data_IF_364174507050
#
_entry.id   IF_364174507050
#
_cell.length_a   1.000
_cell.length_b   1.000
_cell.length_c   1.000
_cell.angle_alpha   90.00
_cell.angle_beta   90.00
_cell.angle_gamma   90.00
#
_symmetry.space_group_name_H-M   'P 1'
#
loop_
_entity.id
_entity.type
_entity.pdbx_description
1 polymer ?
#
# COMPACT_ATOMS: atom_id res chain seq x y z
N UNK A 1 -24.02 -5.75 8.58
CA UNK A 1 -24.99 -7.01 7.85
C UNK A 1 -24.40 -7.86 7.02
N UNK A 2 -24.07 -6.48 6.08
CA UNK A 2 -23.37 -6.98 5.02
C UNK A 2 -22.01 -7.31 4.86
N UNK A 3 -20.92 -6.87 5.92
CA UNK A 3 -20.03 -7.06 5.77
C UNK A 3 -19.80 -8.30 6.36
N UNK A 4 -20.63 -8.84 7.23
CA UNK A 4 -20.27 -10.30 7.66
C UNK A 4 -20.80 -11.36 6.67
N UNK A 5 -21.18 -11.21 5.78
CA UNK A 5 -21.49 -12.24 4.37
C UNK A 5 -20.76 -11.95 3.69
N UNK A 6 -19.94 -11.06 3.37
CA UNK A 6 -18.61 -10.57 2.47
C UNK A 6 -17.51 -11.67 2.97
N UNK A 7 -17.13 -11.64 4.38
CA UNK A 7 -16.06 -12.14 4.96
C UNK A 7 -16.37 -13.53 4.83
N UNK A 8 -17.50 -14.01 4.36
CA UNK A 8 -17.81 -15.42 4.53
C UNK A 8 -17.09 -15.84 3.25
N UNK A 9 -17.14 -14.84 1.55
CA UNK A 9 -16.45 -14.79 0.73
C UNK A 9 -14.79 -15.16 0.54
N UNK A 10 -14.31 -14.21 1.24
CA UNK A 10 -12.83 -13.61 1.40
C UNK A 10 -12.89 -12.46 2.32
N UNK A 11 -11.41 -12.12 3.31
CA UNK A 11 -11.22 -11.64 4.11
C UNK A 11 -10.92 -10.11 3.44
N UNK A 12 -10.96 -9.54 1.95
CA UNK A 12 -10.63 -8.67 2.13
C UNK A 12 -11.95 -7.87 1.40
N UNK A 13 -13.30 -8.89 1.20
CA UNK A 13 -14.69 -8.66 0.43
C UNK A 13 -15.54 -7.68 1.25
N UNK A 14 -15.08 -7.53 2.47
CA UNK A 14 -16.20 -6.79 3.61
C UNK A 14 -15.75 -5.62 3.22
N UNK A 15 -14.36 -5.10 2.88
CA UNK A 15 -13.80 -3.53 2.73
C UNK A 15 -14.10 -2.97 1.28
N UNK A 16 -14.76 -3.88 0.55
CA UNK A 16 -14.87 -2.76 -0.44
C UNK A 16 -16.71 -2.78 -0.72
N UNK A 17 -18.04 -2.74 0.74
CA UNK A 17 -18.38 -2.51 0.78
C UNK A 17 -18.71 -0.83 0.98
N UNK A 18 -18.20 -0.44 1.45
CA UNK A 18 -18.56 0.81 2.34
C UNK A 18 -17.70 1.99 1.04
N UNK A 19 -16.98 1.29 0.06
CA UNK A 19 -16.07 1.85 -0.35
C UNK A 19 -15.35 3.73 -0.49
N UNK A 20 -14.73 3.26 1.12
CA UNK A 20 -14.00 4.95 1.67
C UNK A 20 -13.05 4.28 2.30
N UNK A 21 -11.99 4.76 2.02
CA UNK A 21 -10.71 4.65 3.17
C UNK A 21 -10.69 4.52 4.42
N UNK A 22 -10.73 3.44 4.82
CA UNK A 22 -11.03 2.86 6.68
C UNK A 22 -9.65 2.40 6.90
N UNK A 23 -9.51 2.71 8.28
CA UNK A 23 -8.50 2.04 8.77
C UNK A 23 -8.59 -0.02 9.51
N UNK A 24 -8.07 -0.82 9.28
CA UNK A 24 -8.21 -2.11 9.49
C UNK A 24 -7.33 -2.42 10.36
N UNK A 25 -7.71 -3.54 11.47
CA UNK A 25 -7.23 -3.70 12.31
C UNK A 25 -7.31 -5.56 12.13
N UNK A 26 -6.81 -6.49 13.15
CA UNK A 26 -6.73 -7.43 13.42
C UNK A 26 -6.29 -8.59 12.43
N UNK A 27 -7.14 -9.84 11.96
CA UNK A 27 -6.78 -10.16 10.41
C UNK A 27 -7.60 -9.82 9.51
N UNK A 28 -7.78 -8.40 9.36
CA UNK A 28 -8.32 -7.69 8.31
C UNK A 28 -9.98 -7.82 8.30
N UNK A 29 -10.25 -7.85 9.37
CA UNK A 29 -11.58 -7.81 10.25
C UNK A 29 -12.14 -6.65 10.88
N UNK A 30 -11.55 -6.43 11.60
CA UNK A 30 -11.64 -4.46 12.25
C UNK A 30 -11.67 -3.40 11.44
N UNK A 31 -12.71 -2.94 11.43
CA UNK A 31 -12.70 -1.48 10.44
C UNK A 31 -13.27 -0.26 11.60
N UNK A 32 -12.21 0.61 11.27
CA UNK A 32 -12.60 1.94 11.82
C UNK A 32 -12.11 3.20 11.30
N UNK A 33 -12.99 4.34 10.99
CA UNK A 33 -12.67 5.34 10.05
C UNK A 33 -11.12 5.82 10.37
N UNK A 34 -10.81 6.49 9.44
CA UNK A 34 -9.69 7.23 9.19
C UNK A 34 -9.42 8.65 8.52
N UNK A 35 -9.32 9.51 8.95
CA UNK A 35 -8.90 10.95 8.17
C UNK A 35 -8.11 10.86 7.14
N UNK A 36 -8.18 10.38 5.94
CA UNK A 36 -6.90 10.83 4.90
C UNK A 36 -7.43 11.65 3.93
N UNK A 37 -6.70 12.51 3.40
CA UNK A 37 -7.13 13.21 1.72
C UNK A 37 -5.85 13.15 1.13
N UNK A 38 -6.12 12.57 -0.01
CA UNK A 38 -4.91 12.41 -1.29
C UNK A 38 -5.49 13.36 -2.34
N UNK A 39 -6.42 14.09 -2.24
CA UNK A 39 -7.11 14.53 -3.62
C UNK A 39 -5.75 15.48 -4.23
N UNK A 40 -6.33 15.52 -5.34
CA UNK A 40 -5.16 16.60 -6.26
C UNK A 40 -3.86 15.60 -6.80
N UNK A 41 -3.28 14.51 -5.83
CA UNK A 41 -1.71 13.98 -5.71
C UNK A 41 -2.59 12.77 -7.21
N UNK A 42 -1.42 12.39 -7.71
CA UNK A 42 -1.74 11.32 -8.54
C UNK A 42 -1.12 9.68 -8.21
N UNK A 43 -1.39 8.94 -8.83
CA UNK A 43 -0.77 7.56 -8.49
C UNK A 43 -0.61 7.01 -9.50
N UNK A 44 0.94 5.98 -9.31
CA UNK A 44 1.23 5.28 -10.27
C UNK A 44 1.08 4.06 -9.45
N UNK A 45 0.41 3.02 -10.44
CA UNK A 45 0.51 1.64 -9.59
C UNK A 45 1.82 0.80 -10.81
N UNK A 46 2.51 -0.43 -10.73
CA UNK A 46 3.33 -0.94 -11.36
C UNK A 46 3.25 -2.33 -10.96
N UNK A 47 2.89 -3.26 -11.52
CA UNK A 47 2.56 -4.72 -11.83
C UNK A 47 3.71 -5.02 -12.61
N UNK A 48 4.82 -6.09 -11.40
CA UNK A 48 6.03 -6.41 -12.11
C UNK A 48 6.12 -7.83 -12.87
N UNK A 49 4.55 -8.94 -12.67
CA UNK A 49 4.31 -10.09 -13.09
C UNK A 49 5.32 -11.06 -12.46
N UNK A 50 6.06 -10.45 -10.80
CA UNK A 50 6.06 -11.65 -10.14
C UNK A 50 5.14 -11.99 -9.48
N UNK A 51 5.55 -13.52 -9.28
CA UNK A 51 4.84 -14.10 -8.10
C UNK A 51 5.37 -14.08 -6.78
N UNK A 52 4.37 -13.87 -5.85
CA UNK A 52 4.83 -13.88 -4.52
C UNK A 52 3.76 -14.77 -3.65
N UNK A 53 4.20 -16.14 -3.13
CA UNK A 53 3.87 -16.67 -2.17
C UNK A 53 3.55 -16.08 -1.04
N UNK A 54 1.90 -15.43 -0.92
CA UNK A 54 1.63 -15.35 0.39
C UNK A 54 2.02 -15.92 1.66
N UNK A 55 2.03 -17.21 1.39
CA UNK A 55 2.23 -17.96 2.82
C UNK A 55 3.66 -18.29 3.18
N UNK A 56 4.67 -17.64 2.29
CA UNK A 56 6.08 -17.52 2.64
C UNK A 56 6.27 -16.23 2.98
N UNK A 57 5.68 -15.25 2.77
CA UNK A 57 5.56 -13.67 2.78
C UNK A 57 5.11 -13.74 4.45
N UNK A 58 4.06 -14.31 4.53
CA UNK A 58 3.74 -14.38 5.85
C UNK A 58 4.76 -14.75 7.41
N UNK A 59 5.58 -16.05 6.44
CA UNK A 59 6.59 -16.74 7.42
C UNK A 59 7.64 -15.88 7.42
N UNK A 60 8.21 -15.06 6.57
CA UNK A 60 9.18 -14.00 6.66
C UNK A 60 9.18 -12.75 7.57
N UNK A 61 7.91 -12.70 7.78
CA UNK A 61 7.65 -11.64 9.16
C UNK A 61 8.22 -12.37 10.49
N UNK A 62 8.78 -11.24 11.10
CA UNK A 62 8.73 -11.03 12.48
C UNK A 62 8.38 -10.31 12.65
N UNK A 63 6.88 -10.41 13.82
CA UNK A 63 6.08 -8.91 14.29
C UNK A 63 6.77 -8.18 15.52
N UNK A 64 6.94 -7.14 14.97
CA UNK A 64 7.66 -5.79 15.96
C UNK A 64 6.43 -4.91 16.26
N UNK A 65 7.06 -4.53 17.62
CA UNK A 65 5.98 -3.36 18.00
C UNK A 65 6.44 -2.33 16.71
N UNK A 66 5.22 -1.41 16.26
CA UNK A 66 6.10 -0.31 15.35
C UNK A 66 6.29 0.79 16.11
N UNK A 67 7.55 1.57 15.48
CA UNK A 67 8.17 2.52 16.50
C UNK A 67 7.30 4.01 16.14
N UNK A 68 6.19 4.12 15.29
CA UNK A 68 5.38 4.84 15.14
C UNK A 68 3.88 4.63 15.21
N UNK A 69 2.85 5.55 15.43
CA UNK A 69 1.64 4.82 15.36
C UNK A 69 0.88 5.03 13.95
N UNK A 70 0.69 4.20 13.34
CA UNK A 70 0.36 4.32 11.89
C UNK A 70 -0.87 4.84 12.06
N UNK A 71 -1.92 5.26 12.69
CA UNK A 71 -3.25 5.60 12.23
C UNK A 71 -2.69 7.25 12.38
N UNK A 72 -1.88 7.75 13.56
CA UNK A 72 -1.31 9.31 13.42
C UNK A 72 -0.25 9.39 12.59
N UNK A 73 0.27 8.55 11.48
CA UNK A 73 1.50 8.75 10.46
C UNK A 73 0.01 9.45 9.39
N UNK A 74 -0.77 8.44 9.43
CA UNK A 74 -1.62 8.61 8.06
C UNK A 74 -2.50 10.25 8.38
N UNK A 75 -3.04 10.17 9.50
CA UNK A 75 -4.17 11.67 9.92
C UNK A 75 -3.02 12.77 9.90
N UNK A 76 -1.47 12.71 9.97
CA UNK A 76 -0.87 13.67 9.99
C UNK A 76 -0.63 15.00 9.24
N UNK A 77 -1.53 14.12 7.61
CA UNK A 77 -1.09 14.64 6.48
C UNK A 77 0.04 15.51 6.16
N UNK A 78 0.89 15.20 6.60
CA UNK A 78 2.54 15.33 5.77
C UNK A 78 2.67 14.18 5.18
N UNK A 79 2.15 13.49 3.69
CA UNK A 79 2.88 12.46 2.70
C UNK A 79 4.33 12.36 3.11
N UNK A 80 4.83 13.53 3.22
CA UNK A 80 6.46 13.50 3.03
C UNK A 80 6.59 12.71 4.00
N UNK A 81 6.62 13.02 5.15
CA UNK A 81 6.85 12.22 6.31
C UNK A 81 6.93 10.01 6.25
N UNK A 82 5.89 9.99 5.51
CA UNK A 82 5.00 8.61 5.38
C UNK A 82 6.25 8.12 4.76
N UNK A 83 7.64 8.22 3.86
CA UNK A 83 8.70 7.78 3.43
C UNK A 83 9.62 6.96 5.07
N UNK A 84 9.63 7.73 6.00
CA UNK A 84 10.41 7.54 6.93
C UNK A 84 9.57 6.59 8.11
N UNK A 85 8.24 6.53 8.06
CA UNK A 85 7.57 6.17 9.08
C UNK A 85 6.43 4.96 8.51
N UNK A 86 6.06 5.07 7.76
CA UNK A 86 4.70 4.37 6.99
C UNK A 86 6.11 3.32 6.38
N UNK A 87 5.83 2.02 6.37
CA UNK A 87 6.15 0.90 6.44
C UNK A 87 5.30 -0.04 5.71
N UNK A 88 5.80 -1.17 5.01
CA UNK A 88 5.12 -2.24 5.03
C UNK A 88 6.00 -3.46 5.03
N UNK A 89 5.84 -4.12 6.13
CA UNK A 89 6.66 -5.02 6.92
C UNK A 89 6.95 -6.56 5.92
N UNK A 90 6.23 -6.89 4.83
CA UNK A 90 6.44 -7.62 3.68
C UNK A 90 7.63 -7.16 3.08
N UNK A 91 8.19 -5.90 2.49
CA UNK A 91 9.00 -5.42 1.72
C UNK A 91 10.27 -6.28 2.31
N UNK A 92 10.52 -6.20 3.44
CA UNK A 92 11.94 -6.86 4.35
C UNK A 92 12.44 -7.91 3.62
N UNK A 93 11.24 -9.26 3.41
CA UNK A 93 11.47 -10.82 2.48
C UNK A 93 10.99 -10.19 0.63
N UNK A 94 10.96 -9.36 -0.03
CA UNK A 94 10.75 -8.96 -1.19
C UNK A 94 11.91 -8.91 -2.13
N UNK A 95 11.36 -9.54 -3.42
CA UNK A 95 12.19 -9.84 -4.33
C UNK A 95 12.98 -8.79 -4.66
N UNK A 96 14.11 -8.35 -4.98
CA UNK A 96 14.84 -7.44 -5.27
C UNK A 96 14.70 -6.54 -6.22
N UNK A 97 13.86 -7.00 -7.31
CA UNK A 97 13.41 -6.16 -8.49
C UNK A 97 12.16 -5.49 -7.99
N UNK A 98 11.36 -5.82 -7.65
CA UNK A 98 9.89 -5.27 -6.50
C UNK A 98 10.78 -3.89 -6.01
N UNK A 99 11.67 -4.06 -5.20
CA UNK A 99 12.54 -3.30 -4.40
C UNK A 99 12.90 -1.88 -5.21
N UNK A 100 14.06 -2.81 -6.33
CA UNK A 100 14.28 -1.86 -7.03
C UNK A 100 13.04 -0.43 -7.89
N UNK A 101 12.27 -1.59 -8.28
CA UNK A 101 11.12 -0.91 -8.55
C UNK A 101 10.18 0.05 -8.20
N UNK A 102 10.27 0.02 -6.45
CA UNK A 102 10.11 1.27 -5.78
C UNK A 102 11.03 2.16 -5.64
N UNK A 103 12.57 1.98 -5.70
CA UNK A 103 13.30 3.26 -5.56
C UNK A 103 13.30 4.12 -7.14
N UNK A 104 12.96 3.22 -8.18
CA UNK A 104 13.05 4.08 -9.77
C UNK A 104 11.65 5.01 -8.71
N UNK A 105 10.68 4.58 -8.43
CA UNK A 105 9.37 5.43 -8.18
C UNK A 105 9.88 6.92 -7.23
N UNK A 106 10.44 6.56 -6.09
CA UNK A 106 11.43 7.91 -5.40
C UNK A 106 12.32 8.35 -6.64
N UNK A 107 13.00 7.78 -7.27
CA UNK A 107 13.82 8.59 -8.54
C UNK A 107 13.44 9.47 -9.21
N UNK A 108 11.75 9.31 -9.34
CA UNK A 108 10.93 9.74 -10.10
C UNK A 108 10.14 10.70 -9.30
N UNK A 109 10.49 11.04 -8.22
CA UNK A 109 10.08 12.44 -7.60
C UNK A 109 8.66 11.65 -6.81
N UNK A 110 8.29 10.67 -6.14
CA UNK A 110 7.43 9.93 -5.57
C UNK A 110 7.94 10.78 -4.02
N UNK A 111 6.32 11.19 -3.74
CA UNK A 111 6.14 11.75 -2.29
C UNK A 111 6.95 10.62 -1.18
N UNK A 112 5.78 9.28 -1.71
CA UNK A 112 5.29 8.05 -0.84
C UNK A 112 5.85 6.86 -1.98
N UNK A 113 6.30 5.77 -1.79
CA UNK A 113 6.20 4.67 -2.69
C UNK A 113 5.91 3.10 -1.92
N UNK A 114 5.70 2.14 -2.30
CA UNK A 114 5.30 1.17 -1.82
C UNK A 114 4.65 -0.11 -2.47
N UNK A 115 5.18 -1.50 -1.58
CA UNK A 115 4.82 -2.50 -1.98
C UNK A 115 3.58 -2.42 -1.05
N UNK A 116 2.33 -3.03 -2.79
CA UNK A 116 0.82 -3.26 -2.35
C UNK A 116 0.95 -4.27 -1.19
N UNK A 117 0.53 -5.06 0.37
CA UNK A 117 0.02 -6.17 0.75
C UNK A 117 1.77 -6.84 0.66
N UNK A 118 1.22 -7.95 0.47
CA UNK A 118 2.43 -8.78 0.23
C UNK A 118 3.18 -8.62 -1.28
N UNK A 119 2.32 -8.05 -1.97
CA UNK A 119 3.01 -7.54 -3.68
C UNK A 119 2.70 -8.47 -5.02
N UNK A 120 2.91 -9.06 -5.84
CA UNK A 120 4.22 -8.19 -6.23
C UNK A 120 4.05 -6.54 -6.70
N UNK A 121 2.70 -5.69 -7.10
CA UNK A 121 2.36 -4.24 -7.21
C UNK A 121 3.07 -3.43 -6.38
N UNK A 122 3.88 -2.70 -6.95
CA UNK A 122 4.12 -1.57 -6.42
C UNK A 122 3.17 0.15 -6.62
N UNK A 123 3.49 0.36 -6.05
CA UNK A 123 2.39 1.97 -5.93
C UNK A 123 3.46 3.13 -5.39
N UNK A 124 3.04 4.24 -6.17
CA UNK A 124 4.04 5.55 -5.87
C UNK A 124 2.79 6.82 -6.08
N UNK A 125 2.87 7.78 -4.61
CA UNK A 125 2.37 8.76 -4.83
C UNK A 125 2.87 10.24 -5.66
N UNK A 126 2.78 11.07 -6.14
CA UNK A 126 3.19 12.12 -6.79
C UNK A 126 2.01 13.64 -6.54
N UNK A 127 2.63 14.86 -6.78
CA UNK A 127 2.43 16.08 -6.67
C UNK A 127 1.89 16.40 -8.29
N UNK A 128 2.15 15.75 -9.05
CA UNK A 128 2.05 15.85 -10.38
C UNK A 128 1.84 15.21 -11.30
N UNK A 129 0.95 15.05 -12.40
CA UNK A 129 1.04 14.22 -13.49
C UNK A 129 2.55 13.84 -13.70
N UNK A 130 2.87 12.35 -13.71
CA UNK A 130 4.37 11.57 -13.79
C UNK A 130 4.40 10.65 -14.64
N UNK A 131 5.23 10.92 -15.72
CA UNK A 131 5.14 9.83 -15.96
C UNK A 131 6.23 8.57 -15.98
N UNK A 132 6.19 7.18 -15.46
CA UNK A 132 6.88 6.42 -14.91
C UNK A 132 6.97 5.73 -16.15
N UNK A 133 7.98 5.33 -17.28
CA UNK A 133 9.16 4.61 -17.86
C UNK A 133 9.06 3.29 -17.00
N UNK A 134 7.97 2.13 -17.53
CA UNK A 134 8.01 1.05 -17.44
C UNK A 134 7.91 -0.29 -18.51
N UNK A 135 8.47 -1.08 -18.52
CA UNK A 135 8.52 -2.48 -19.13
C UNK A 135 7.32 -3.45 -18.71
N UNK A 136 6.52 -3.23 -17.70
CA UNK A 136 5.38 -3.57 -16.74
C UNK A 136 4.61 -3.23 -17.09
N UNK A 137 3.19 -3.63 -16.83
CA UNK A 137 2.18 -2.89 -16.78
C UNK A 137 1.93 -2.11 -15.76
N UNK A 138 0.99 -1.18 -16.13
CA UNK A 138 1.08 0.28 -15.14
C UNK A 138 -0.35 0.83 -15.65
N UNK A 139 -0.75 1.90 -14.27
CA UNK A 139 -1.85 2.40 -14.00
C UNK A 139 -1.55 3.58 -13.60
N UNK A 140 -1.97 4.82 -14.40
CA UNK A 140 -1.41 5.97 -13.69
C UNK A 140 -3.08 6.96 -13.59
N UNK A 141 -3.18 7.82 -12.95
CA UNK A 141 -4.63 7.97 -12.41
C UNK A 141 -4.71 9.59 -11.49
N UNK A 142 -5.10 10.24 -11.58
CA UNK A 142 -5.67 11.35 -10.54
C UNK A 142 -6.45 10.90 -9.34
N UNK A 143 -6.05 11.24 -8.21
CA UNK A 143 -6.95 10.98 -6.66
C UNK A 143 -7.19 12.25 -6.03
#
# INVERSE_FOLDING_TARGET
>A
QLQNYAGQLGSDCPFFIENKPCFVEGTGDKFSSISIDLKGLFIAIIYPQIHVDTISAYKAIIPAKPAYNLKNIIESKTIENWRDQLTNDFEIGADDNILQLKERLYDKGALYASMTGSGSAVYGLFRTATEVESEYPKIIAQL
#
